data_IF_768804166523
#
_entry.id   IF_768804166523
#
_cell.length_a   1.000
_cell.length_b   1.000
_cell.length_c   1.000
_cell.angle_alpha   90.00
_cell.angle_beta   90.00
_cell.angle_gamma   90.00
#
_symmetry.space_group_name_H-M   'P 1'
#
loop_
_entity.id
_entity.type
_entity.pdbx_description
1 polymer ?
#
# COMPACT_ATOMS: atom_id res chain seq x y z
N UNK A 1 2.47 17.33 7.21
CA UNK A 1 3.70 17.33 6.25
C UNK A 1 4.57 15.81 6.04
N UNK A 2 4.89 15.76 7.22
CA UNK A 2 5.51 14.77 7.85
C UNK A 2 5.33 13.24 7.42
N UNK A 3 3.91 12.55 7.33
CA UNK A 3 3.08 11.82 6.80
C UNK A 3 3.43 11.34 5.20
N UNK A 4 3.07 12.88 4.74
CA UNK A 4 3.49 13.15 3.20
C UNK A 4 4.86 12.84 2.37
N UNK A 5 5.57 13.12 3.03
CA UNK A 5 7.08 12.99 2.96
C UNK A 5 7.51 11.22 3.22
N UNK A 6 7.40 10.88 4.64
CA UNK A 6 7.09 9.24 4.23
C UNK A 6 6.65 8.24 3.58
N UNK A 7 5.18 8.84 3.15
CA UNK A 7 4.44 8.25 2.01
C UNK A 7 5.30 8.28 0.70
N UNK A 8 5.68 9.24 0.37
CA UNK A 8 6.53 9.71 -0.85
C UNK A 8 8.21 8.68 -0.75
N UNK A 9 8.72 8.67 0.27
CA UNK A 9 9.84 7.70 0.34
C UNK A 9 9.67 6.07 0.16
N UNK A 10 8.12 5.79 0.70
CA UNK A 10 8.15 4.36 0.71
C UNK A 10 7.97 4.47 -0.95
N UNK A 11 7.11 5.53 -1.65
CA UNK A 11 6.45 5.09 -3.18
C UNK A 11 7.93 5.25 -3.68
N UNK A 12 8.99 5.85 -3.83
CA UNK A 12 10.42 5.58 -4.21
C UNK A 12 10.91 4.53 -3.68
N UNK A 13 10.68 4.46 -2.81
CA UNK A 13 11.31 2.56 -2.41
C UNK A 13 10.90 1.33 -2.63
N UNK A 14 9.18 1.49 -2.94
CA UNK A 14 8.14 0.26 -3.95
C UNK A 14 8.66 0.13 -5.38
N UNK A 15 9.14 1.72 -5.85
CA UNK A 15 9.81 1.81 -7.59
C UNK A 15 10.88 0.86 -7.51
N UNK A 16 11.51 1.32 -6.65
CA UNK A 16 13.35 0.88 -6.92
C UNK A 16 12.87 -0.67 -6.77
N UNK A 17 12.32 -1.43 -5.66
CA UNK A 17 12.61 -2.56 -5.31
C UNK A 17 11.36 -3.37 -6.83
N UNK A 18 10.72 -2.92 -7.31
CA UNK A 18 9.79 -3.45 -8.60
C UNK A 18 10.87 -3.44 -9.56
N UNK A 19 11.88 -2.58 -9.89
CA UNK A 19 12.41 -2.12 -11.21
C UNK A 19 13.72 -3.24 -10.50
N UNK A 20 13.84 -3.60 -9.25
CA UNK A 20 15.28 -4.35 -8.84
C UNK A 20 14.83 -6.09 -9.52
N UNK A 21 13.70 -6.31 -8.54
CA UNK A 21 12.94 -7.88 -8.65
C UNK A 21 12.28 -7.96 -10.42
N UNK A 22 12.35 -7.03 -11.35
CA UNK A 22 12.11 -7.19 -12.89
C UNK A 22 13.81 -7.65 -13.08
N UNK A 23 14.55 -7.02 -13.11
CA UNK A 23 15.73 -7.27 -13.44
C UNK A 23 16.42 -8.52 -13.03
N UNK A 24 15.76 -8.94 -11.51
CA UNK A 24 16.42 -10.61 -10.49
C UNK A 24 15.53 -11.36 -11.65
N UNK A 25 14.43 -10.83 -12.06
CA UNK A 25 13.76 -11.73 -12.56
C UNK A 25 12.27 -12.96 -11.80
N UNK A 26 12.83 -12.31 -10.70
CA UNK A 26 11.86 -12.60 -9.59
C UNK A 26 9.82 -12.60 -9.60
N UNK A 27 9.21 -13.13 -10.57
CA UNK A 27 8.39 -12.22 -11.00
C UNK A 27 7.54 -12.51 -9.67
N UNK A 28 6.90 -13.59 -8.44
CA UNK A 28 6.70 -12.73 -7.11
C UNK A 28 6.25 -11.83 -6.79
N UNK A 29 7.44 -11.33 -6.17
CA UNK A 29 8.32 -10.42 -5.61
C UNK A 29 8.02 -8.89 -6.65
N UNK A 30 8.52 -9.43 -7.67
CA UNK A 30 7.93 -8.54 -8.95
C UNK A 30 6.34 -7.68 -8.82
N UNK A 31 5.57 -8.99 -8.52
CA UNK A 31 4.50 -8.82 -8.73
C UNK A 31 3.57 -7.58 -7.61
N UNK A 32 4.42 -8.25 -6.43
CA UNK A 32 4.06 -7.55 -4.95
C UNK A 32 4.89 -6.04 -5.14
N UNK A 33 5.82 -6.25 -5.71
CA UNK A 33 6.48 -4.98 -5.57
C UNK A 33 5.32 -3.84 -6.37
N UNK A 34 4.96 -3.97 -7.53
CA UNK A 34 3.76 -3.27 -8.63
C UNK A 34 2.46 -3.06 -7.33
N UNK A 35 2.27 -3.73 -6.80
CA UNK A 35 0.66 -3.36 -5.91
C UNK A 35 1.21 -2.88 -5.06
N UNK A 36 2.30 -2.64 -4.37
CA UNK A 36 2.65 -2.09 -3.39
C UNK A 36 3.15 -0.42 -3.79
N UNK A 37 3.78 -0.15 -5.21
CA UNK A 37 3.79 1.53 -6.01
C UNK A 37 2.47 1.52 -6.22
N UNK A 38 1.71 0.99 -6.71
CA UNK A 38 0.33 1.48 -7.61
C UNK A 38 -0.46 1.94 -6.10
N UNK A 39 -0.40 1.50 -4.32
CA UNK A 39 -0.85 1.29 -3.34
C UNK A 39 -0.35 2.84 -2.95
N UNK A 40 0.77 2.84 -2.67
CA UNK A 40 1.81 4.30 -2.65
C UNK A 40 1.20 5.51 -3.15
N UNK A 41 1.42 5.12 -4.80
CA UNK A 41 0.84 6.45 -5.20
C UNK A 41 -0.21 7.00 -5.68
N UNK A 42 -1.42 5.90 -5.17
CA UNK A 42 -2.64 6.21 -5.14
C UNK A 42 -2.60 7.19 -3.31
N UNK A 43 -2.04 6.43 -2.59
CA UNK A 43 -2.08 7.16 -1.03
C UNK A 43 -1.19 8.70 -1.16
N UNK A 44 -0.19 8.68 -1.74
CA UNK A 44 0.36 9.87 -2.01
C UNK A 44 -0.79 11.08 -2.55
N UNK A 45 -1.15 10.56 -3.71
CA UNK A 45 -2.03 11.18 -4.30
C UNK A 45 -3.43 11.71 -3.63
N UNK A 46 -4.13 10.83 -3.01
CA UNK A 46 -4.90 11.32 -1.70
C UNK A 46 -4.18 11.98 -0.65
N UNK A 47 -3.03 12.10 -0.28
CA UNK A 47 -2.33 12.74 0.88
C UNK A 47 -2.73 14.08 0.35
N UNK A 48 -1.87 14.47 -0.87
CA UNK A 48 -2.08 15.31 -2.02
C UNK A 48 -3.25 16.51 -1.76
N UNK A 49 -4.09 15.53 -2.34
CA UNK A 49 -5.38 16.32 -2.20
C UNK A 49 -6.11 16.97 -1.22
N UNK A 50 -5.48 16.04 -0.50
CA UNK A 50 -6.50 16.66 1.26
C UNK A 50 -5.54 17.87 1.53
N UNK A 51 -4.20 17.67 1.46
CA UNK A 51 -3.61 18.74 2.00
C UNK A 51 -4.05 20.54 1.12
N UNK A 52 -4.25 19.95 -0.53
CA UNK A 52 -4.50 20.89 -0.93
C UNK A 52 -5.73 21.24 -0.95
N UNK A 53 -7.02 20.57 -0.11
CA UNK A 53 -8.15 20.75 0.17
C UNK A 53 -9.11 20.88 -1.17
N UNK A 54 -8.54 19.82 -2.09
CA UNK A 54 -8.99 19.72 -3.41
C UNK A 54 -9.52 18.40 -3.61
N UNK A 55 -9.62 17.28 -2.46
CA UNK A 55 -10.26 16.26 -2.45
C UNK A 55 -11.56 15.90 -2.80
N UNK A 56 -12.33 16.68 -2.42
CA UNK A 56 -13.73 16.56 -2.94
C UNK A 56 -14.28 17.15 -4.17
N UNK A 57 -13.47 17.40 -4.43
CA UNK A 57 -13.59 18.08 -6.80
C UNK A 57 -13.28 17.00 -7.60
N UNK A 58 -12.20 16.15 -6.70
CA UNK A 58 -11.45 14.91 -7.51
C UNK A 58 -12.67 13.79 -7.33
N UNK A 59 -12.96 13.60 -5.96
CA UNK A 59 -13.30 12.52 -5.30
C UNK A 59 -14.49 12.60 -4.30
N UNK A 60 -15.96 12.18 -4.47
CA UNK A 60 -16.77 12.18 -3.63
C UNK A 60 -17.00 10.69 -2.52
N UNK A 61 -17.74 10.50 -1.92
CA UNK A 61 -17.80 9.26 -0.86
C UNK A 61 -17.85 8.06 -1.81
N UNK A 62 -18.82 7.61 -2.74
CA UNK A 62 -18.99 6.44 -3.64
C UNK A 62 -17.23 6.65 -4.52
N UNK A 63 -16.63 7.25 -4.57
CA UNK A 63 -15.56 7.00 -5.26
C UNK A 63 -14.36 6.60 -4.22
N UNK A 64 -14.37 7.17 -3.15
CA UNK A 64 -13.58 7.23 -1.60
C UNK A 64 -14.09 5.46 -1.41
N UNK A 65 -15.22 5.24 -1.49
CA UNK A 65 -15.51 3.71 -0.97
C UNK A 65 -15.07 2.98 -1.99
N UNK A 66 -14.99 2.91 -3.22
CA UNK A 66 -14.39 2.18 -4.47
C UNK A 66 -13.09 1.93 -4.38
N UNK A 67 -12.19 3.10 -4.13
CA UNK A 67 -11.06 2.92 -3.73
C UNK A 67 -10.72 2.43 -2.15
N UNK A 68 -11.87 2.00 -1.21
CA UNK A 68 -11.22 1.72 -0.29
C UNK A 68 -11.30 -0.34 -0.14
N UNK A 69 -13.01 -0.28 -1.19
CA UNK A 69 -13.10 -1.59 -1.48
C UNK A 69 -11.71 -2.47 -2.68
N UNK A 70 -10.84 -1.46 -3.19
CA UNK A 70 -9.83 -1.89 -3.93
C UNK A 70 -8.69 -2.03 -3.12
N UNK A 71 -8.61 -1.18 -2.14
CA UNK A 71 -7.54 -1.68 -1.48
C UNK A 71 -8.04 -2.88 -0.19
N UNK A 72 -9.09 -3.38 0.06
CA UNK A 72 -9.23 -4.32 0.97
C UNK A 72 -8.87 -5.62 -0.30
N UNK A 73 -8.97 -5.87 -1.65
CA UNK A 73 -9.26 -6.26 -2.07
C UNK A 73 -7.53 -7.22 -2.34
N UNK A 74 -6.73 -6.03 -2.33
CA UNK A 74 -5.25 -5.61 -2.72
C UNK A 74 -4.35 -6.52 -1.34
N UNK A 75 -5.25 -5.38 -0.07
CA UNK A 75 -4.97 -6.37 0.82
C UNK A 75 -5.19 -7.93 1.47
N UNK A 76 -6.05 -8.57 0.99
CA UNK A 76 -6.16 -9.55 1.13
C UNK A 76 -5.65 -10.87 0.02
N UNK A 77 -4.97 -10.22 -0.73
CA UNK A 77 -4.32 -10.65 -1.81
C UNK A 77 -2.96 -10.64 -1.14
N UNK A 78 -2.45 -9.55 -0.65
CA UNK A 78 -1.09 -9.69 0.36
C UNK A 78 -1.25 -10.33 0.89
N UNK A 79 -2.01 -10.49 2.18
CA UNK A 79 -1.59 -11.46 3.19
C UNK A 79 -1.77 -13.17 2.52
N UNK A 80 -2.72 -13.40 1.64
CA UNK A 80 -2.74 -14.55 0.99
C UNK A 80 -1.53 -14.86 0.64
N UNK A 81 -0.98 -13.95 -0.23
CA UNK A 81 0.82 -14.15 -0.92
C UNK A 81 1.42 -14.80 0.62
N UNK A 82 1.52 -13.43 1.37
CA UNK A 82 2.21 -13.81 2.65
C UNK A 82 2.07 -15.13 3.47
N UNK A 83 0.74 -15.78 3.49
CA UNK A 83 0.70 -17.24 3.81
C UNK A 83 1.04 -18.40 3.03
N UNK A 84 1.07 -18.24 1.79
CA UNK A 84 1.42 -19.09 0.31
C UNK A 84 3.24 -19.19 0.73
N UNK A 85 3.63 -18.09 0.62
CA UNK A 85 5.37 -18.07 0.64
C UNK A 85 6.05 -18.51 2.07
N UNK A 86 5.26 -18.29 3.28
CA UNK A 86 6.16 -18.88 4.57
C UNK A 86 5.35 -20.00 4.38
N UNK A 87 4.37 -20.41 4.19
CA UNK A 87 3.70 -22.07 4.32
C UNK A 87 4.74 -23.14 3.27
N UNK A 88 5.13 -22.75 2.12
CA UNK A 88 5.79 -23.06 1.35
C UNK A 88 7.25 -22.88 1.70
N UNK A 89 8.05 -22.22 2.29
CA UNK A 89 9.44 -21.80 2.93
C UNK A 89 9.14 -22.78 3.79
N UNK A 90 8.56 -23.25 4.65
CA UNK A 90 8.81 -23.85 5.78
C UNK A 90 8.48 -25.58 5.50
N UNK A 91 7.72 -25.98 4.62
CA UNK A 91 7.28 -26.94 4.20
C UNK A 91 8.90 -27.69 3.26
N UNK A 92 9.23 -27.05 2.62
CA UNK A 92 9.82 -27.12 1.61
C UNK A 92 11.52 -27.15 2.48
N UNK A 93 11.14 -26.87 3.58
CA UNK A 93 13.08 -26.96 4.49
C UNK A 93 14.18 -26.08 3.59
N UNK A 94 13.69 -25.08 2.63
CA UNK A 94 14.60 -24.49 1.82
C UNK A 94 15.75 -23.88 2.36
N UNK A 95 17.06 -24.10 1.74
CA UNK A 95 18.04 -23.13 2.78
C UNK A 95 17.80 -21.92 2.02
N UNK A 96 18.27 -21.29 2.37
CA UNK A 96 18.40 -19.73 1.47
C UNK A 96 18.91 -19.88 0.24
N UNK A 97 18.72 -19.84 -0.82
CA UNK A 97 18.81 -19.59 -1.95
C UNK A 97 19.19 -18.72 -2.82
N UNK A 98 19.95 -18.54 -4.14
CA UNK A 98 20.48 -17.41 -4.44
C UNK A 98 18.84 -16.71 -4.73
N UNK A 99 18.94 -14.97 -4.41
CA UNK A 99 17.37 -14.29 -4.81
C UNK A 99 16.28 -14.68 -6.12
N UNK A 100 16.76 -15.13 -7.17
CA UNK A 100 16.21 -15.55 -7.92
C UNK A 100 15.02 -16.71 -7.71
N UNK A 101 15.70 -17.56 -7.22
CA UNK A 101 14.89 -18.93 -6.78
C UNK A 101 14.65 -18.64 -5.07
N UNK A 102 14.80 -17.55 -4.57
CA UNK A 102 14.50 -16.68 -3.02
C UNK A 102 12.88 -17.32 -3.10
N UNK A 103 12.29 -17.47 -2.25
CA UNK A 103 11.25 -17.19 -1.62
C UNK A 103 11.11 -16.38 -0.40
N UNK A 104 11.72 -15.64 -0.03
CA UNK A 104 12.44 -14.96 1.00
C UNK A 104 12.06 -13.27 0.29
N UNK A 105 12.59 -12.74 -0.73
CA UNK A 105 11.79 -11.57 -1.07
C UNK A 105 10.19 -11.51 -1.72
N UNK A 106 9.92 -12.33 -1.85
CA UNK A 106 8.25 -11.89 -1.65
C UNK A 106 7.28 -12.11 -0.54
N UNK A 107 8.28 -12.95 0.33
CA UNK A 107 8.03 -12.53 1.81
C UNK A 107 7.76 -11.27 2.01
N UNK A 108 8.80 -10.55 1.95
CA UNK A 108 9.23 -9.44 2.55
C UNK A 108 8.35 -8.28 1.83
N UNK A 109 8.30 -8.74 0.80
CA UNK A 109 7.19 -7.49 -0.46
C UNK A 109 5.65 -7.87 0.01
N UNK A 110 5.25 -9.07 0.28
CA UNK A 110 4.02 -9.59 0.78
C UNK A 110 3.79 -8.51 2.36
N UNK A 111 4.51 -8.65 3.19
CA UNK A 111 4.83 -7.18 4.11
C UNK A 111 4.48 -6.09 4.14
N UNK A 112 5.30 -5.23 3.01
CA UNK A 112 4.94 -4.13 2.48
C UNK A 112 3.85 -3.98 1.98
N UNK A 113 3.78 -4.99 1.10
CA UNK A 113 1.89 -4.60 -0.04
C UNK A 113 1.14 -4.38 1.44
N UNK A 114 1.21 -5.25 2.37
CA UNK A 114 0.09 -5.28 3.22
C UNK A 114 -0.02 -3.93 3.80
N UNK A 115 1.02 -3.67 4.25
CA UNK A 115 1.41 -2.12 5.14
C UNK A 115 0.54 -0.94 4.34
N UNK A 116 0.97 -0.70 3.21
CA UNK A 116 0.62 -0.14 1.88
C UNK A 116 -0.65 -0.26 1.66
N UNK A 117 -1.23 -1.92 1.59
CA UNK A 117 -2.85 -1.88 1.76
C UNK A 117 -3.57 -1.15 2.44
N UNK A 118 -3.16 -1.80 4.03
CA UNK A 118 -3.96 -1.32 4.98
C UNK A 118 -3.92 0.45 5.20
N UNK A 119 -2.65 1.21 5.38
CA UNK A 119 -2.80 3.03 5.18
C UNK A 119 -3.75 3.16 4.26
N UNK A 120 -3.48 2.53 3.07
CA UNK A 120 -4.63 3.29 1.84
C UNK A 120 -5.88 3.03 2.38
N UNK A 121 -6.67 2.12 2.81
CA UNK A 121 -7.42 1.50 3.21
C UNK A 121 -8.38 2.00 4.20
N UNK A 122 -7.34 2.31 5.77
CA UNK A 122 -7.53 3.51 6.88
C UNK A 122 -7.78 5.05 6.08
N UNK A 123 -6.83 5.47 5.25
CA UNK A 123 -7.30 6.37 4.76
C UNK A 123 -8.21 7.21 3.67
N UNK A 124 -8.53 6.14 2.71
CA UNK A 124 -9.95 6.45 2.12
C UNK A 124 -11.04 6.26 3.11
N UNK A 125 -11.23 5.37 4.22
CA UNK A 125 -12.20 5.58 5.54
C UNK A 125 -12.18 6.31 5.50
N UNK A 126 -10.97 7.20 6.56
CA UNK A 126 -11.17 8.09 6.86
C UNK A 126 -11.51 9.46 6.31
N UNK A 127 -10.90 9.61 5.36
CA UNK A 127 -11.31 10.74 3.99
C UNK A 127 -12.91 10.86 4.08
N UNK A 128 -13.32 9.39 3.88
CA UNK A 128 -14.90 9.05 3.38
C UNK A 128 -15.96 10.01 4.23
N UNK A 129 -15.26 9.51 5.45
CA UNK A 129 -16.06 9.85 6.69
C UNK A 129 -15.93 11.36 7.19
N UNK A 130 -15.11 11.88 6.79
CA UNK A 130 -14.93 13.26 6.85
C UNK A 130 -15.49 14.19 5.56
N UNK A 131 -15.90 13.40 4.83
CA UNK A 131 -16.85 14.18 3.81
C UNK A 131 -18.28 13.96 4.08
N UNK A 132 -18.87 12.65 4.76
CA UNK A 132 -20.07 12.26 5.17
C UNK A 132 -20.43 12.74 6.51
N UNK A 133 -19.48 13.46 7.64
CA UNK A 133 -19.61 14.10 8.72
C UNK A 133 -19.28 15.45 8.98
N UNK A 134 -18.91 16.33 8.18
CA UNK A 134 -18.21 17.19 8.47
C UNK A 134 -18.17 18.18 9.89
N UNK A 135 -18.87 17.93 10.62
CA UNK A 135 -19.14 18.53 12.20
C UNK A 135 -18.26 17.70 12.96
N UNK A 136 -17.69 16.81 13.17
CA UNK A 136 -16.62 15.75 13.49
C UNK A 136 -14.65 16.19 13.17
N UNK A 137 -14.93 17.68 12.56
CA UNK A 137 -13.67 18.41 12.54
C UNK A 137 -13.29 18.52 14.34
N UNK A 138 -11.91 18.08 14.90
CA UNK A 138 -11.88 18.86 16.16
C UNK A 138 -11.10 19.88 16.04
N UNK A 139 -12.00 21.26 16.87
CA UNK A 139 -11.63 22.09 16.21
C UNK A 139 -10.31 22.93 17.17
N UNK A 140 -8.85 22.02 15.96
CA UNK A 140 -7.44 22.59 16.68
C UNK A 140 -7.64 23.98 16.93
N UNK A 141 -7.82 24.52 18.08
CA UNK A 141 -7.10 25.76 18.52
C UNK A 141 -6.20 26.58 17.70
N UNK A 142 -6.43 27.41 17.31
CA UNK A 142 -5.49 27.95 16.42
C UNK A 142 -4.81 28.92 18.13
N UNK A 143 -3.20 28.64 18.67
CA UNK A 143 -2.54 28.93 19.54
C UNK A 143 -1.34 29.08 18.38
#
# INVERSE_FOLDING_TARGET
>A
MLILFFSVLDCLFAIVGFVAFLILKNTPACILGLISVYSSMIRVFLLILKIKKRLNQWYGPRELGNLSWLAYVLLTMSVLSLIYFTSTQILLKTAVLPVYSSRVPPIVWSCIAIQNNFLLFYLTIKFRNEMENPLEEPLVEET
#
